data_IF_386110715565
#
_entry.id   IF_386110715565
#
_cell.length_a   1.000
_cell.length_b   1.000
_cell.length_c   1.000
_cell.angle_alpha   90.00
_cell.angle_beta   90.00
_cell.angle_gamma   90.00
#
_symmetry.space_group_name_H-M   'P 1'
#
loop_
_entity.id
_entity.type
_entity.pdbx_description
1 polymer ?
#
# COMPACT_ATOMS: atom_id res chain seq x y z
N UNK A 1 26.06 33.92 40.05
CA UNK A 1 25.27 33.66 39.43
C UNK A 1 25.38 32.49 38.18
N UNK A 2 25.60 31.08 38.28
CA UNK A 2 26.20 30.14 37.43
C UNK A 2 25.03 29.73 36.61
N UNK A 3 24.86 29.26 35.62
CA UNK A 3 24.04 28.75 34.70
C UNK A 3 24.59 27.88 34.48
N UNK A 4 23.50 26.92 34.26
CA UNK A 4 23.42 24.99 34.12
C UNK A 4 22.81 25.26 32.94
N UNK A 5 23.17 25.19 31.83
CA UNK A 5 22.94 24.90 30.81
C UNK A 5 22.44 23.22 30.64
N UNK A 6 21.68 22.41 31.12
CA UNK A 6 21.32 21.20 30.90
C UNK A 6 21.24 20.57 29.20
N UNK A 7 21.75 19.95 28.83
CA UNK A 7 21.77 19.53 27.49
C UNK A 7 21.01 18.40 27.46
N UNK A 8 19.72 18.14 27.24
CA UNK A 8 18.54 17.13 27.04
C UNK A 8 19.49 15.96 25.74
N UNK A 9 19.92 15.20 26.37
CA UNK A 9 20.11 13.62 25.31
C UNK A 9 19.01 13.20 24.81
N UNK A 10 18.51 13.38 23.85
CA UNK A 10 17.74 12.75 22.71
C UNK A 10 18.14 11.24 22.99
N UNK A 11 17.33 10.13 23.88
CA UNK A 11 17.82 9.31 23.38
C UNK A 11 17.30 8.23 22.01
N UNK A 12 18.29 7.64 21.41
CA UNK A 12 17.94 6.98 20.69
C UNK A 12 17.69 6.07 19.95
N UNK A 13 16.87 5.64 19.78
CA UNK A 13 16.07 4.66 20.13
C UNK A 13 16.00 3.37 18.65
N UNK A 14 16.33 2.22 18.80
CA UNK A 14 16.98 1.83 17.53
C UNK A 14 15.42 1.31 16.90
N UNK A 15 15.08 1.21 15.70
CA UNK A 15 13.86 0.10 15.39
C UNK A 15 13.98 -0.91 16.22
N UNK A 16 13.05 -1.28 16.36
CA UNK A 16 12.46 -3.01 17.15
C UNK A 16 13.34 -4.29 15.91
N UNK A 17 13.37 -4.11 14.81
CA UNK A 17 13.69 -4.74 13.73
C UNK A 17 14.95 -4.36 13.08
N UNK A 18 15.68 -5.28 12.19
CA UNK A 18 16.87 -5.42 11.40
C UNK A 18 15.62 -5.17 10.36
N UNK A 19 15.45 -3.84 9.51
CA UNK A 19 15.14 -3.56 8.36
C UNK A 19 16.17 -4.15 7.36
N UNK A 20 16.46 -5.07 7.14
CA UNK A 20 17.28 -5.57 5.80
C UNK A 20 16.16 -4.50 4.66
N UNK A 21 17.31 -3.64 4.31
CA UNK A 21 16.53 -3.14 3.42
C UNK A 21 16.46 -3.50 1.82
N UNK A 22 15.27 -4.05 1.85
CA UNK A 22 15.11 -5.18 0.36
C UNK A 22 14.97 -4.07 0.05
N UNK A 23 16.01 -3.94 -0.97
CA UNK A 23 15.95 -2.77 -2.37
C UNK A 23 14.84 -3.30 -3.56
N UNK A 24 13.71 -3.08 -3.66
CA UNK A 24 12.92 -3.25 -4.39
C UNK A 24 13.12 -2.62 -6.03
N UNK A 25 13.22 -4.42 -6.74
CA UNK A 25 13.33 -4.27 -8.14
C UNK A 25 12.83 -3.31 -8.88
N UNK A 26 11.35 -3.54 -8.75
CA UNK A 26 10.11 -3.07 -8.80
C UNK A 26 9.17 -2.94 -8.26
N UNK A 27 7.88 -2.80 -9.28
CA UNK A 27 6.77 -2.54 -7.87
C UNK A 27 5.99 -3.33 -8.54
N UNK A 28 4.67 -3.80 -7.66
CA UNK A 28 3.60 -4.61 -8.58
C UNK A 28 1.98 -4.51 -7.48
N UNK A 29 1.60 -4.27 -8.78
CA UNK A 29 0.06 -4.17 -8.44
C UNK A 29 -1.23 -5.55 -9.11
N UNK A 30 -1.92 -5.98 -7.90
CA UNK A 30 -2.75 -7.04 -8.96
C UNK A 30 -3.83 -6.24 -9.62
N UNK A 31 -3.90 -6.59 -10.91
CA UNK A 31 -5.15 -6.13 -11.86
C UNK A 31 -6.64 -6.18 -11.42
N UNK A 32 -7.29 -5.23 -11.79
CA UNK A 32 -8.74 -5.22 -10.84
C UNK A 32 -9.78 -6.33 -11.33
N UNK A 33 -9.11 -6.86 -12.27
CA UNK A 33 -10.12 -8.25 -12.76
C UNK A 33 -9.82 -9.38 -12.49
N UNK A 34 -8.62 -9.47 -11.70
CA UNK A 34 -8.09 -10.62 -11.16
C UNK A 34 -8.76 -11.33 -9.55
N UNK A 35 -9.63 -11.89 -9.16
CA UNK A 35 -10.13 -12.10 -8.21
C UNK A 35 -9.38 -13.70 -7.62
N UNK A 36 -9.41 -14.05 -6.51
CA UNK A 36 -8.50 -14.88 -5.49
C UNK A 36 -9.17 -16.30 -6.73
N UNK A 37 -8.46 -17.21 -6.14
CA UNK A 37 -7.45 -17.70 -5.52
C UNK A 37 -5.92 -17.33 -5.38
N UNK A 38 -5.71 -16.62 -6.25
CA UNK A 38 -4.47 -15.98 -6.18
C UNK A 38 -3.55 -14.98 -5.76
N UNK A 39 -4.51 -14.02 -4.78
CA UNK A 39 -4.93 -13.25 -3.84
C UNK A 39 -5.29 -12.49 -2.29
N UNK A 40 -5.24 -13.95 -2.18
CA UNK A 40 -5.99 -14.35 -0.42
C UNK A 40 -4.98 -13.01 0.18
N UNK A 41 -4.10 -12.91 0.37
CA UNK A 41 -3.24 -12.18 0.97
C UNK A 41 -2.49 -10.74 0.26
N UNK A 42 -3.03 -10.20 -0.48
CA UNK A 42 -2.94 -9.08 -1.70
C UNK A 42 -4.38 -8.51 -1.50
N UNK A 43 -3.76 -7.13 -1.36
CA UNK A 43 -4.99 -5.92 -1.13
C UNK A 43 -5.10 -5.15 -2.22
N UNK A 44 -6.55 -5.30 -3.00
CA UNK A 44 -6.64 -4.66 -4.40
C UNK A 44 -6.53 -3.23 -3.92
N UNK A 45 -5.67 -2.83 -5.18
CA UNK A 45 -5.05 -1.47 -5.27
C UNK A 45 -3.53 -1.22 -4.74
N UNK A 46 -3.39 -2.21 -3.79
CA UNK A 46 -2.09 -1.99 -2.85
C UNK A 46 -1.04 -1.98 -4.17
N UNK A 47 0.11 -1.49 -3.89
CA UNK A 47 1.06 -1.36 -4.60
C UNK A 47 2.10 -2.32 -4.10
N UNK A 48 3.30 -3.71 -3.99
CA UNK A 48 4.04 -4.41 -3.37
C UNK A 48 5.13 -3.83 -4.09
N UNK A 49 6.32 -4.14 -3.14
CA UNK A 49 8.14 -4.12 -3.80
C UNK A 49 8.21 -5.52 -4.43
N UNK A 50 8.66 -6.01 -5.47
CA UNK A 50 9.32 -7.01 -6.12
C UNK A 50 10.60 -6.81 -5.34
N UNK A 51 10.72 -8.40 -5.07
CA UNK A 51 11.85 -8.72 -3.81
C UNK A 51 12.55 -9.48 -4.58
N UNK A 52 12.28 -10.83 -5.76
CA UNK A 52 12.25 -11.43 -6.53
C UNK A 52 11.99 -11.65 -8.04
N UNK A 53 12.73 -11.99 -8.90
CA UNK A 53 11.82 -11.81 -9.89
C UNK A 53 12.54 -12.90 -11.00
N UNK A 54 11.13 -13.45 -11.07
CA UNK A 54 11.55 -15.08 -12.20
C UNK A 54 10.74 -15.09 -13.86
N UNK A 55 10.73 -15.83 -14.88
CA UNK A 55 10.42 -15.61 -15.65
C UNK A 55 8.85 -15.68 -15.69
N UNK A 56 8.02 -16.78 -15.07
CA UNK A 56 6.86 -16.21 -15.04
C UNK A 56 6.12 -15.89 -13.96
N UNK A 57 6.90 -15.48 -12.55
CA UNK A 57 6.40 -15.30 -11.36
C UNK A 57 7.59 -14.04 -10.59
N UNK A 58 6.63 -13.70 -9.57
CA UNK A 58 6.95 -12.65 -8.88
C UNK A 58 7.24 -12.84 -7.57
N UNK A 59 8.03 -12.80 -6.79
CA UNK A 59 7.49 -12.80 -4.77
C UNK A 59 7.68 -10.94 -4.98
N UNK A 60 6.78 -10.92 -4.45
CA UNK A 60 6.41 -9.61 -4.00
C UNK A 60 6.22 -9.95 -2.01
N UNK A 61 6.83 -8.50 -1.78
CA UNK A 61 6.69 -8.11 0.25
C UNK A 61 5.51 -7.72 0.69
N UNK A 62 4.63 -8.39 1.18
CA UNK A 62 3.76 -8.05 2.37
C UNK A 62 3.92 -7.47 3.53
N UNK A 63 4.61 -6.60 3.63
CA UNK A 63 5.10 -6.27 5.24
C UNK A 63 6.11 -7.51 5.50
N UNK A 64 5.81 -8.08 6.75
CA UNK A 64 6.99 -9.17 7.32
C UNK A 64 7.13 -10.53 6.25
N UNK A 65 5.93 -10.38 5.31
CA UNK A 65 5.43 -11.83 4.73
C UNK A 65 6.21 -11.50 3.09
N UNK A 66 5.75 -12.48 2.56
CA UNK A 66 5.98 -12.99 0.81
C UNK A 66 4.90 -13.19 0.46
N UNK A 67 4.60 -13.23 -0.68
CA UNK A 67 4.23 -14.02 -1.63
C UNK A 67 4.32 -13.98 -3.10
N UNK A 68 3.90 -15.09 -3.63
CA UNK A 68 4.97 -15.86 -4.84
C UNK A 68 3.56 -15.12 -6.11
N UNK A 69 3.12 -14.79 -6.88
CA UNK A 69 2.16 -14.91 -7.98
C UNK A 69 2.84 -14.84 -9.38
N UNK A 70 1.87 -15.54 -10.61
CA UNK A 70 2.34 -14.85 -11.83
C UNK A 70 2.28 -13.78 -12.48
N UNK A 71 3.20 -13.49 -13.32
CA UNK A 71 3.31 -12.05 -13.83
C UNK A 71 2.22 -11.65 -14.32
N UNK A 72 1.72 -12.30 -14.96
CA UNK A 72 0.00 -12.07 -16.00
C UNK A 72 -0.84 -11.47 -15.28
N UNK A 73 -0.83 -12.00 -13.97
CA UNK A 73 -2.44 -11.01 -13.35
C UNK A 73 -1.63 -9.67 -12.38
N UNK A 74 -0.86 -9.59 -12.64
CA UNK A 74 0.07 -7.77 -12.01
C UNK A 74 0.91 -6.78 -12.79
N UNK A 75 0.27 -5.77 -12.76
CA UNK A 75 0.50 -4.38 -13.23
C UNK A 75 1.90 -4.20 -12.87
N UNK A 76 2.70 -4.10 -13.53
CA UNK A 76 4.32 -3.96 -12.85
C UNK A 76 4.82 -2.23 -13.28
N UNK A 77 5.46 -1.74 -12.28
CA UNK A 77 5.98 -0.42 -12.83
C UNK A 77 7.77 -0.38 -12.49
N UNK A 78 8.62 0.59 -12.81
CA UNK A 78 9.65 0.50 -12.07
C UNK A 78 9.72 1.29 -10.69
N UNK A 79 9.20 2.04 -11.19
CA UNK A 79 9.34 3.44 -9.78
C UNK A 79 7.91 2.94 -8.73
N UNK A 80 8.35 3.32 -7.58
CA UNK A 80 7.19 3.20 -6.21
C UNK A 80 5.97 4.44 -6.89
N UNK A 81 4.85 3.81 -7.30
CA UNK A 81 3.74 5.33 -7.61
C UNK A 81 3.68 5.59 -6.78
N UNK A 82 3.32 7.09 -6.64
CA UNK A 82 3.18 8.07 -5.63
C UNK A 82 1.66 8.80 -4.98
N UNK A 83 0.65 8.55 -6.08
CA UNK A 83 -0.68 8.33 -6.00
C UNK A 83 -1.49 7.23 -5.36
N UNK A 84 -2.64 7.67 -4.62
CA UNK A 84 -3.33 7.17 -4.41
C UNK A 84 -4.42 6.28 -4.98
N UNK A 85 -4.61 5.17 -5.04
CA UNK A 85 -5.53 4.16 -6.02
C UNK A 85 -6.65 4.39 -5.34
N UNK A 86 -7.90 4.52 -6.55
CA UNK A 86 -9.37 4.63 -6.29
C UNK A 86 -9.83 2.92 -6.35
N UNK A 87 -10.64 2.36 -5.29
CA UNK A 87 -10.96 1.74 -5.43
C UNK A 87 -12.60 1.44 -5.67
N UNK A 88 -13.34 0.75 -6.87
CA UNK A 88 -14.99 1.04 -6.81
C UNK A 88 -14.99 -0.15 -6.32
N UNK A 89 -16.16 0.16 -5.02
CA UNK A 89 -16.93 -1.52 -4.81
C UNK A 89 -18.38 -1.45 -6.01
N UNK A 90 -18.39 -1.97 -6.23
CA UNK A 90 -19.82 -2.50 -6.71
C UNK A 90 -20.36 -4.02 -6.35
N UNK A 91 -21.96 -3.98 -6.26
CA UNK A 91 -22.51 -4.99 -5.79
C UNK A 91 -22.15 -6.22 -4.85
N UNK A 92 -22.05 -7.29 -5.05
CA UNK A 92 -21.62 -8.37 -3.77
C UNK A 92 -20.68 -7.78 -3.46
N UNK A 93 -19.63 -6.69 -3.64
CA UNK A 93 -18.46 -6.45 -2.74
C UNK A 93 -18.64 -5.47 -1.80
N UNK A 94 -20.04 -5.04 -1.49
CA UNK A 94 -20.14 -4.08 -0.90
C UNK A 94 -20.83 -4.83 0.43
N UNK A 95 -20.76 -6.02 0.53
CA UNK A 95 -21.49 -7.11 1.27
C UNK A 95 -20.61 -7.92 2.26
N UNK A 96 -18.88 -8.03 1.31
CA UNK A 96 -18.08 -8.54 2.06
C UNK A 96 -17.54 -8.29 3.04
N UNK A 97 -17.93 -8.49 4.34
CA UNK A 97 -17.38 -7.77 5.73
C UNK A 97 -16.04 -8.20 6.10
N UNK A 98 -15.38 -9.18 5.66
CA UNK A 98 -13.85 -9.11 5.70
C UNK A 98 -13.28 -7.87 5.19
N UNK A 99 -13.06 -7.07 4.64
CA UNK A 99 -12.25 -5.97 3.70
C UNK A 99 -13.08 -4.88 4.31
N UNK A 100 -14.08 -4.89 4.73
CA UNK A 100 -15.21 -3.60 4.44
C UNK A 100 -15.93 -2.42 5.46
N UNK A 101 -15.77 -3.29 6.67
CA UNK A 101 -16.25 -2.27 7.70
C UNK A 101 -15.70 -0.99 8.45
N UNK A 102 -16.60 0.31 7.46
CA UNK A 102 -16.52 1.69 7.71
C UNK A 102 -15.66 2.11 5.70
N UNK A 103 -15.66 1.78 5.16
CA UNK A 103 -14.99 1.74 3.90
C UNK A 103 -15.53 2.25 2.43
N UNK A 104 -17.03 2.68 2.94
CA UNK A 104 -17.95 3.01 1.77
C UNK A 104 -17.37 1.74 0.51
N UNK A 105 -18.47 3.07 -0.83
CA UNK A 105 -18.32 2.46 -2.07
C UNK A 105 -16.88 3.08 -3.04
N UNK A 106 -16.30 3.65 -2.53
CA UNK A 106 -15.55 4.34 -3.03
C UNK A 106 -14.22 4.40 -2.01
N UNK A 107 -13.00 3.86 -1.75
CA UNK A 107 -12.18 3.79 -0.87
C UNK A 107 -10.56 4.46 -1.49
N UNK A 108 -9.66 4.75 -0.91
CA UNK A 108 -8.39 5.18 -1.25
C UNK A 108 -7.46 3.93 -1.05
N UNK A 109 -6.21 3.85 -1.73
CA UNK A 109 -5.75 2.50 -0.92
C UNK A 109 -3.92 3.91 -1.23
N UNK A 110 -3.10 3.56 0.44
CA UNK A 110 -1.96 4.56 0.15
C UNK A 110 -1.27 3.25 -0.82
N UNK A 111 -0.41 4.05 -1.82
CA UNK A 111 1.20 3.68 -2.60
C UNK A 111 2.15 3.75 -1.49
N UNK A 112 1.90 3.76 -0.83
CA UNK A 112 3.38 3.22 0.10
C UNK A 112 3.17 2.39 1.62
N UNK A 113 1.94 2.81 2.01
CA UNK A 113 2.13 1.88 3.31
C UNK A 113 0.24 0.66 2.96
N UNK A 114 0.02 1.08 1.72
CA UNK A 114 -1.35 -0.33 1.36
C UNK A 114 -2.69 0.11 2.22
N UNK A 115 -3.01 1.41 3.37
CA UNK A 115 -3.53 1.40 4.07
C UNK A 115 -4.39 2.13 3.27
N UNK A 116 -5.78 1.67 3.67
CA UNK A 116 -6.90 1.95 3.37
C UNK A 116 -8.29 2.54 3.76
N UNK A 117 -8.71 4.01 3.45
CA UNK A 117 -9.60 4.35 3.80
C UNK A 117 -10.79 5.06 2.80
N UNK A 118 -11.25 5.65 3.60
CA UNK A 118 -13.45 6.00 2.75
C UNK A 118 -12.86 7.50 2.33
N UNK A 119 -13.04 7.32 0.98
CA UNK A 119 -13.21 9.00 -0.26
C UNK A 119 -14.58 9.23 0.21
N UNK A 120 -14.58 10.49 0.71
CA UNK A 120 -15.84 11.06 0.78
C UNK A 120 -15.95 12.56 -0.29
N UNK A 121 -16.57 12.43 -1.10
CA UNK A 121 -16.74 13.30 -2.49
C UNK A 121 -15.94 12.66 -3.59
N UNK A 122 -15.01 13.48 -4.46
CA UNK A 122 -13.84 13.31 -5.59
C UNK A 122 -12.91 13.78 -4.62
N UNK A 123 -12.27 14.35 -4.04
CA UNK A 123 -11.04 15.16 -3.42
C UNK A 123 -10.17 14.83 -4.39
N UNK A 124 -9.39 15.63 -5.08
CA UNK A 124 -8.33 15.67 -5.78
C UNK A 124 -6.49 15.10 -4.97
N UNK A 125 -7.09 15.27 -3.90
CA UNK A 125 -5.58 15.33 -2.98
C UNK A 125 -6.05 14.74 -1.52
N UNK A 126 -5.20 13.58 -0.78
CA UNK A 126 -5.27 13.32 0.53
C UNK A 126 -4.04 13.47 1.04
N UNK A 127 -4.25 12.97 2.56
CA UNK A 127 -3.09 12.81 3.42
C UNK A 127 -3.50 11.06 4.07
N UNK A 128 -2.87 10.24 3.99
CA UNK A 128 -2.82 9.00 4.33
C UNK A 128 -2.61 8.87 6.33
N UNK A 129 -3.78 8.65 6.82
CA UNK A 129 -4.15 8.90 8.36
C UNK A 129 -3.47 8.03 9.05
N UNK A 130 -2.33 7.05 8.49
CA UNK A 130 -1.47 5.89 8.58
C UNK A 130 0.12 6.47 8.41
N UNK A 131 0.12 6.91 7.68
CA UNK A 131 1.82 7.33 7.52
C UNK A 131 1.99 8.57 7.40
N UNK A 132 1.08 9.50 6.43
CA UNK A 132 1.48 10.71 6.53
C UNK A 132 1.43 11.14 5.28
N UNK A 133 1.79 10.30 4.27
CA UNK A 133 2.02 10.47 2.81
C UNK A 133 0.57 11.53 1.93
N UNK A 134 1.11 12.86 1.50
CA UNK A 134 0.04 13.51 0.85
C UNK A 134 0.03 13.08 -0.67
N UNK A 135 -0.62 12.86 -1.42
CA UNK A 135 -0.75 12.69 -2.73
C UNK A 135 -1.85 12.92 -3.35
N UNK A 136 -2.07 12.48 -5.03
CA UNK A 136 -2.96 12.96 -5.57
C UNK A 136 -3.93 11.50 -5.88
N UNK A 137 -5.29 11.72 -5.66
CA UNK A 137 -6.20 10.53 -5.90
C UNK A 137 -6.57 10.41 -7.04
N UNK A 138 -6.13 9.14 -7.74
CA UNK A 138 -6.31 8.81 -8.98
C UNK A 138 -7.45 8.16 -9.43
N UNK A 139 -8.27 9.20 -9.38
CA UNK A 139 -9.92 8.69 -9.82
C UNK A 139 -10.13 8.13 -11.13
N UNK A 140 -9.08 8.48 -12.22
CA UNK A 140 -9.20 7.99 -13.58
C UNK A 140 -8.47 6.69 -13.60
N UNK A 141 -7.93 5.85 -12.36
CA UNK A 141 -6.78 4.61 -12.38
C UNK A 141 -7.72 3.94 -11.53
N UNK A 142 -9.25 3.78 -11.50
CA UNK A 142 -9.96 3.34 -10.79
C UNK A 142 -10.09 1.69 -10.96
N UNK A 143 -9.65 0.95 -9.91
CA UNK A 143 -9.42 -0.70 -10.02
C UNK A 143 -11.21 -1.04 -9.56
#
# INVERSE_FOLDING_TARGET
MKTKTTRLQARSGAPPFPSQEIKAKAWARVYPAIRPPHSRNLRHGAWYAIVQDESDRVTLRLGPSTATVPKRVLEIRSDRPNRFTVIHRVGSELVNRRDSHGLGRFYAVCPLCAWRFQLIGRPERRLCPKCAHEGEVAWWETV
#
